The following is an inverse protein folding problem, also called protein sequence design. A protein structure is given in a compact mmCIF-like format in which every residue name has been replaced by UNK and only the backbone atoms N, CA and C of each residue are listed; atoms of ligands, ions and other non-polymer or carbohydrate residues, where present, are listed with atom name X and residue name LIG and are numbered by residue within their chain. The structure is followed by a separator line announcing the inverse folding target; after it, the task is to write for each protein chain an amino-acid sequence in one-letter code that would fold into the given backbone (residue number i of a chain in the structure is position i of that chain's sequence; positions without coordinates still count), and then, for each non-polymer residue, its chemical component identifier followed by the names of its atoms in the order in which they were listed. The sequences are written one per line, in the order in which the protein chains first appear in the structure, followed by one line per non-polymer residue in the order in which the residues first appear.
data_IF_984273317953
#
_entry.id   IF_984273317953
#
_cell.length_a   1.000
_cell.length_b   1.000
_cell.length_c   1.000
_cell.angle_alpha   90.00
_cell.angle_beta   90.00
_cell.angle_gamma   90.00
#
_symmetry.space_group_name_H-M   'P 1'
#
loop_
_entity.id
_entity.type
_entity.pdbx_description
1 polymer ?
#
# COMPACT_ATOMS: atom_id res chain seq x y z
N UNK A 1 -25.33 -9.89 6.17
CA UNK A 1 -23.79 -9.41 6.08
C UNK A 1 -23.38 -9.55 4.64
N UNK A 2 -22.87 -8.53 4.23
CA UNK A 2 -22.30 -8.73 2.61
C UNK A 2 -20.76 -9.19 2.62
N UNK A 3 -20.50 -9.63 1.25
CA UNK A 3 -19.11 -9.69 1.29
C UNK A 3 -17.80 -9.29 1.73
N UNK A 4 -17.81 -8.00 1.52
CA UNK A 4 -17.45 -7.01 1.90
C UNK A 4 -17.16 -6.64 3.10
N UNK A 5 -18.38 -6.85 3.85
CA UNK A 5 -17.74 -6.96 5.77
C UNK A 5 -17.03 -8.20 6.52
N UNK A 6 -17.30 -9.25 5.06
CA UNK A 6 -16.79 -10.25 5.97
C UNK A 6 -15.34 -10.33 5.33
N UNK A 7 -14.89 -10.00 4.56
CA UNK A 7 -13.49 -9.68 3.68
C UNK A 7 -13.06 -8.47 5.19
N UNK A 8 -13.46 -7.28 5.15
CA UNK A 8 -13.25 -6.22 5.72
C UNK A 8 -12.71 -7.21 7.27
N UNK A 9 -13.61 -7.48 7.92
CA UNK A 9 -13.15 -8.36 9.16
C UNK A 9 -12.31 -9.21 9.00
N UNK A 10 -11.88 -10.12 8.10
CA UNK A 10 -10.98 -11.13 8.06
C UNK A 10 -9.05 -9.97 7.79
N UNK A 11 -9.61 -9.05 7.17
CA UNK A 11 -8.20 -8.18 7.14
C UNK A 11 -7.82 -7.59 8.45
N UNK A 12 -9.37 -7.03 9.41
CA UNK A 12 -8.44 -6.29 10.39
C UNK A 12 -8.19 -7.17 11.42
N UNK A 13 -8.52 -8.59 10.97
CA UNK A 13 -8.22 -10.09 12.07
C UNK A 13 -6.53 -10.86 12.09
N UNK A 14 -6.17 -9.91 10.29
CA UNK A 14 -4.71 -9.96 10.62
C UNK A 14 -4.08 -8.64 10.74
N UNK A 15 -4.49 -8.31 11.54
CA UNK A 15 -4.02 -6.92 11.86
C UNK A 15 -3.86 -5.32 10.66
N UNK A 16 -4.48 -5.95 9.98
CA UNK A 16 -4.61 -4.82 8.67
C UNK A 16 -5.68 -3.58 8.90
N UNK A 17 -5.16 -2.65 7.99
CA UNK A 17 -6.54 -1.29 8.74
C UNK A 17 -6.13 -0.90 6.70
N UNK A 18 -7.52 -0.44 6.79
CA UNK A 18 -8.07 0.01 5.67
C UNK A 18 -8.12 1.60 5.64
N UNK A 19 -7.50 2.00 4.90
CA UNK A 19 -6.84 3.66 4.83
C UNK A 19 -7.30 4.50 3.54
N UNK A 20 -7.85 5.20 3.61
CA UNK A 20 -8.54 6.43 2.21
C UNK A 20 -7.57 7.42 2.21
N UNK A 21 -7.10 7.54 0.99
CA UNK A 21 -5.75 8.28 0.89
C UNK A 21 -6.05 9.01 -0.67
N UNK A 22 -5.32 10.10 -1.44
CA UNK A 22 -5.68 11.01 -2.45
C UNK A 22 -4.25 10.31 -2.98
N UNK A 23 -4.09 9.78 -4.22
CA UNK A 23 -2.92 9.89 -4.87
C UNK A 23 -3.17 9.72 -5.97
N UNK A 24 -1.89 10.02 -6.69
CA UNK A 24 -1.56 10.62 -8.41
C UNK A 24 -2.46 9.47 -9.12
N UNK A 25 -3.06 10.05 -9.97
CA UNK A 25 -3.81 8.76 -10.76
C UNK A 25 -2.72 7.80 -11.43
N UNK A 26 -1.89 8.52 -11.89
CA UNK A 26 -1.18 7.44 -12.44
C UNK A 26 0.64 7.00 -11.46
N UNK A 27 0.15 7.12 -10.29
CA UNK A 27 0.81 6.24 -9.50
C UNK A 27 -0.16 5.28 -8.58
N UNK A 28 -1.69 5.33 -9.11
CA UNK A 28 -2.23 4.21 -8.43
C UNK A 28 -2.04 2.90 -8.39
N UNK A 29 -1.74 2.41 -9.69
CA UNK A 29 -1.06 0.65 -9.27
C UNK A 29 0.35 0.68 -8.67
N UNK A 30 1.09 1.42 -8.79
CA UNK A 30 2.17 1.15 -8.20
C UNK A 30 1.73 1.44 -6.13
N UNK A 31 1.19 2.45 -5.98
CA UNK A 31 0.65 2.28 -4.53
C UNK A 31 -0.14 1.35 -3.78
N UNK A 32 -1.29 0.81 -4.94
CA UNK A 32 -1.88 -0.83 -4.64
C UNK A 32 -0.51 -2.12 -4.25
N UNK A 33 0.47 -1.82 -5.38
CA UNK A 33 1.54 -3.05 -5.48
C UNK A 33 1.53 -3.12 -4.09
N UNK A 34 2.52 -1.74 -3.82
CA UNK A 34 3.31 -1.41 -2.16
C UNK A 34 2.68 -1.84 -1.29
N UNK A 35 1.22 -1.65 -1.28
CA UNK A 35 0.66 -1.75 -0.20
C UNK A 35 0.36 -3.38 -0.27
N UNK A 36 -0.06 -4.32 -1.34
CA UNK A 36 -0.24 -5.72 -1.22
C UNK A 36 0.98 -6.07 -0.82
N UNK A 37 1.97 -5.71 -1.23
CA UNK A 37 3.30 -6.42 -0.49
C UNK A 37 3.60 -6.14 0.95
N UNK A 38 3.30 -5.25 1.25
CA UNK A 38 3.68 -5.02 2.39
C UNK A 38 2.73 -5.89 3.34
N UNK A 39 1.56 -5.99 3.05
CA UNK A 39 0.44 -7.02 3.48
C UNK A 39 0.86 -8.45 3.74
N UNK A 40 1.63 -8.91 2.54
CA UNK A 40 2.76 -10.24 2.61
C UNK A 40 4.01 -10.20 3.24
N UNK A 41 3.92 -9.16 3.41
CA UNK A 41 5.54 -9.26 3.97
C UNK A 41 5.73 -8.37 5.25
N UNK A 42 5.63 -8.86 6.38
CA UNK A 42 5.53 -8.33 7.88
C UNK A 42 6.28 -7.09 7.84
N UNK A 43 8.12 -6.92 7.77
CA UNK A 43 8.83 -6.53 8.05
C UNK A 43 9.06 -5.79 6.46
N UNK A 44 8.70 -5.11 5.81
CA UNK A 44 8.97 -4.37 4.52
C UNK A 44 8.05 -3.19 4.52
N UNK A 45 8.22 -2.08 4.91
CA UNK A 45 7.58 -0.68 4.60
C UNK A 45 8.35 -0.29 3.62
N UNK A 46 7.84 1.42 3.50
CA UNK A 46 8.71 2.14 2.29
C UNK A 46 9.29 3.18 2.81
N UNK A 47 10.23 3.70 2.48
CA UNK A 47 11.45 4.52 2.74
C UNK A 47 11.61 4.98 1.80
N UNK A 48 11.99 4.61 1.01
CA UNK A 48 12.56 5.33 -0.19
C UNK A 48 11.69 5.15 -1.51
N UNK A 49 11.12 6.25 -2.42
CA UNK A 49 10.63 6.43 -3.19
C UNK A 49 11.45 6.44 -4.87
N UNK A 50 11.27 6.07 -5.70
CA UNK A 50 12.10 6.75 -7.22
C UNK A 50 11.20 7.67 -8.02
N UNK A 51 12.59 8.06 -8.51
CA UNK A 51 11.95 9.44 -9.26
C UNK A 51 11.97 8.70 -10.62
N UNK A 52 10.50 9.27 -10.86
CA UNK A 52 10.42 8.12 -12.97
C UNK A 52 10.90 9.24 -13.58
N UNK A 53 11.52 10.31 -14.02
CA UNK A 53 12.27 10.72 -14.93
C UNK A 53 13.71 10.11 -15.02
N UNK A 54 14.40 9.65 -13.53
CA UNK A 54 15.68 9.74 -13.30
C UNK A 54 16.00 8.36 -12.79
N UNK A 55 15.14 8.62 -12.86
CA UNK A 55 15.88 6.40 -11.75
C UNK A 55 16.27 6.66 -10.73
N UNK A 56 16.47 7.90 -10.05
CA UNK A 56 17.10 7.99 -9.07
C UNK A 56 16.09 8.05 -7.83
N UNK A 57 16.95 7.31 -6.77
CA UNK A 57 16.39 6.58 -5.09
C UNK A 57 15.96 7.79 -4.14
N UNK A 58 14.77 8.17 -3.46
CA UNK A 58 14.77 9.67 -3.01
C UNK A 58 14.48 8.78 -1.35
N UNK A 59 14.90 9.35 -0.40
CA UNK A 59 14.22 9.07 0.58
C UNK A 59 13.18 10.30 0.77
N UNK A 60 12.46 8.99 1.94
CA UNK A 60 11.14 9.82 2.54
C UNK A 60 11.76 10.49 3.87
N UNK A 61 12.79 10.76 4.41
CA UNK A 61 12.96 10.98 5.54
C UNK A 61 14.18 11.94 5.55
#
# INVERSE_FOLDING_TARGET
MSRNTRYEQRMKERGLKKVTLWVPSDRESDIKQAASVMCDCENLTVGVLKDVNTGRMVSMH
#
